data_IF_924016737846
#
_entry.id   IF_924016737846
#
_cell.length_a   1.000
_cell.length_b   1.000
_cell.length_c   1.000
_cell.angle_alpha   90.00
_cell.angle_beta   90.00
_cell.angle_gamma   90.00
#
_symmetry.space_group_name_H-M   'P 1'
#
loop_
_entity.id
_entity.type
_entity.pdbx_description
1 polymer ?
#
# COMPACT_ATOMS: atom_id res chain seq x y z
N UNK A 1 -7.19 13.55 26.40
CA UNK A 1 -7.21 13.06 24.82
C UNK A 1 -8.12 14.59 24.59
N UNK A 2 -7.74 15.18 23.41
CA UNK A 2 -8.60 16.32 22.94
C UNK A 2 -9.00 15.75 21.40
N UNK A 3 -10.15 16.33 21.42
CA UNK A 3 -10.68 16.27 19.55
C UNK A 3 -10.05 17.37 18.75
N UNK A 4 -9.82 17.27 17.77
CA UNK A 4 -9.15 18.17 17.00
C UNK A 4 -10.22 18.44 16.44
N UNK A 5 -10.34 19.92 15.69
CA UNK A 5 -11.09 20.20 14.88
C UNK A 5 -10.88 21.23 14.32
N UNK A 6 -11.11 21.77 12.97
CA UNK A 6 -11.00 22.60 12.28
C UNK A 6 -12.23 23.94 11.95
N UNK A 7 -12.09 25.11 12.03
CA UNK A 7 -13.18 26.51 12.16
C UNK A 7 -12.31 26.43 10.51
N UNK A 8 -13.16 26.94 9.81
CA UNK A 8 -12.69 27.18 8.05
C UNK A 8 -13.35 28.02 7.28
N UNK A 9 -12.43 29.08 6.79
CA UNK A 9 -13.36 29.87 6.43
C UNK A 9 -13.11 30.18 4.86
N UNK A 10 -12.29 28.99 3.93
CA UNK A 10 -11.77 29.28 2.90
C UNK A 10 -12.75 28.65 2.13
N UNK A 11 -13.18 28.70 1.02
CA UNK A 11 -13.60 28.04 -0.69
C UNK A 11 -13.85 27.06 -0.59
N UNK A 12 -14.93 25.92 -0.53
CA UNK A 12 -14.08 24.38 -1.21
C UNK A 12 -14.02 23.65 0.35
N UNK A 13 -13.50 22.63 0.06
CA UNK A 13 -13.35 21.60 0.82
C UNK A 13 -11.74 20.92 1.02
N UNK A 14 -11.10 21.58 0.40
CA UNK A 14 -10.03 20.78 0.45
C UNK A 14 -8.69 21.30 1.69
N UNK A 15 -9.08 22.26 2.16
CA UNK A 15 -9.00 22.62 4.31
C UNK A 15 -9.20 21.58 4.71
N UNK A 16 -10.40 21.25 4.76
CA UNK A 16 -11.51 20.03 5.52
C UNK A 16 -10.38 18.61 5.43
N UNK A 17 -10.49 18.52 4.03
CA UNK A 17 -9.67 17.15 3.60
C UNK A 17 -8.55 16.79 4.68
N UNK A 18 -7.85 17.69 4.30
CA UNK A 18 -6.40 17.64 4.99
C UNK A 18 -6.79 18.16 6.31
N UNK A 19 -7.58 18.77 7.00
CA UNK A 19 -7.57 18.66 8.56
C UNK A 19 -8.06 17.46 9.31
N UNK A 20 -9.09 16.65 7.97
CA UNK A 20 -9.35 15.39 8.43
C UNK A 20 -8.33 14.52 8.31
N UNK A 21 -7.80 14.22 7.37
CA UNK A 21 -6.49 13.36 7.19
C UNK A 21 -5.24 13.51 8.35
N UNK A 22 -4.92 14.86 8.79
CA UNK A 22 -4.27 14.86 10.15
C UNK A 22 -4.83 14.56 11.56
N UNK A 23 -5.92 14.07 11.26
CA UNK A 23 -6.73 13.83 12.89
C UNK A 23 -7.77 14.15 13.16
N UNK A 24 -8.27 15.79 12.70
CA UNK A 24 -9.78 16.19 12.63
C UNK A 24 -10.95 15.44 13.13
N UNK A 25 -11.76 15.60 13.78
CA UNK A 25 -12.88 14.93 13.95
C UNK A 25 -13.98 15.90 14.09
N UNK A 26 -14.05 17.16 13.93
CA UNK A 26 -14.88 18.57 13.98
C UNK A 26 -14.40 19.31 12.93
N UNK A 27 -15.36 19.75 11.82
CA UNK A 27 -15.02 20.79 11.07
C UNK A 27 -16.53 21.62 11.28
N UNK A 28 -16.15 22.80 11.07
CA UNK A 28 -17.04 23.96 10.98
C UNK A 28 -16.75 24.61 10.12
N UNK A 29 -17.79 25.17 9.50
CA UNK A 29 -17.94 26.36 8.03
C UNK A 29 -18.54 27.23 7.60
N UNK A 30 -18.79 28.38 7.40
CA UNK A 30 -19.91 29.22 6.83
C UNK A 30 -20.56 27.82 5.93
N UNK A 31 -22.18 28.56 6.19
CA UNK A 31 -23.03 27.91 4.90
C UNK A 31 -24.23 29.02 4.64
N UNK A 32 -24.92 28.62 3.63
CA UNK A 32 -25.29 29.72 3.00
C UNK A 32 -26.68 28.72 1.75
N UNK A 33 -27.66 29.19 1.92
CA UNK A 33 -28.98 28.46 1.22
C UNK A 33 -28.43 29.31 -0.24
N UNK A 34 -27.91 30.17 -0.39
CA UNK A 34 -27.50 31.01 -2.22
C UNK A 34 -26.32 31.80 -1.85
N UNK A 35 -25.44 31.79 -2.46
CA UNK A 35 -24.11 32.42 -2.53
C UNK A 35 -23.90 33.58 -3.65
N UNK A 36 -25.32 33.86 -3.82
CA UNK A 36 -25.76 35.14 -4.83
C UNK A 36 -26.14 36.38 -3.75
N UNK A 37 -26.55 35.75 -2.51
CA UNK A 37 -26.86 36.77 -1.98
C UNK A 37 -25.99 38.00 -1.39
N UNK A 38 -27.04 39.05 -1.09
CA UNK A 38 -25.82 40.30 -0.68
C UNK A 38 -25.65 40.40 0.51
N UNK A 39 -24.35 39.92 0.98
CA UNK A 39 -23.81 40.05 2.50
C UNK A 39 -22.09 39.41 3.07
N UNK A 40 -22.02 39.22 3.49
CA UNK A 40 -20.65 39.51 3.68
C UNK A 40 -19.85 38.07 3.25
N UNK A 41 -20.35 36.89 4.06
CA UNK A 41 -19.94 36.06 3.61
C UNK A 41 -20.70 34.95 2.63
N UNK A 42 -21.72 35.26 2.33
CA UNK A 42 -22.09 34.22 0.59
C UNK A 42 -21.20 34.14 0.07
N UNK A 43 -20.47 34.44 -0.59
CA UNK A 43 -19.48 34.33 -1.67
C UNK A 43 -18.59 32.92 -1.15
N UNK A 44 -18.19 32.85 -0.28
CA UNK A 44 -17.51 31.84 0.44
C UNK A 44 -17.61 30.63 1.03
N UNK A 45 -19.19 30.59 1.28
CA UNK A 45 -19.66 29.60 2.21
C UNK A 45 -20.29 28.92 1.45
N UNK A 46 -20.48 27.91 1.95
CA UNK A 46 -20.52 26.48 1.35
C UNK A 46 -21.99 26.71 1.23
N UNK A 47 -22.78 26.12 0.29
CA UNK A 47 -24.44 25.66 -0.17
C UNK A 47 -24.85 24.40 -0.44
N UNK A 48 -25.46 24.00 0.07
CA UNK A 48 -26.26 22.80 0.31
C UNK A 48 -25.63 21.63 -0.67
N UNK A 49 -25.47 21.72 -1.93
CA UNK A 49 -24.49 21.19 -2.87
C UNK A 49 -23.18 20.58 -2.28
N UNK A 50 -22.19 22.18 -2.27
CA UNK A 50 -21.17 21.98 -1.76
C UNK A 50 -20.72 21.05 -0.63
N UNK A 51 -21.99 21.69 0.04
CA UNK A 51 -21.57 20.76 1.67
C UNK A 51 -21.71 19.44 1.54
N UNK A 52 -22.76 18.66 1.09
CA UNK A 52 -22.81 17.76 0.62
C UNK A 52 -21.70 17.10 0.16
N UNK A 53 -20.89 17.39 -1.46
CA UNK A 53 -19.56 17.05 -1.59
C UNK A 53 -18.59 17.29 -0.52
N UNK A 54 -18.40 18.09 0.36
CA UNK A 54 -17.53 18.15 1.24
C UNK A 54 -17.53 16.90 2.55
N UNK A 55 -18.98 16.31 2.54
CA UNK A 55 -19.58 15.18 2.83
C UNK A 55 -18.96 13.87 2.44
N UNK A 56 -19.66 13.80 1.24
CA UNK A 56 -19.20 12.65 0.69
C UNK A 56 -17.49 12.72 0.47
N UNK A 57 -16.65 13.77 0.30
CA UNK A 57 -15.40 13.53 -0.11
C UNK A 57 -14.83 13.12 1.14
N UNK A 58 -15.21 13.65 2.32
CA UNK A 58 -14.37 13.87 3.80
C UNK A 58 -14.67 11.69 4.11
N UNK A 59 -15.57 11.50 3.76
CA UNK A 59 -16.36 9.64 4.29
C UNK A 59 -15.42 8.85 3.53
N UNK A 60 -14.97 9.15 2.04
CA UNK A 60 -14.14 8.31 0.96
C UNK A 60 -12.87 8.70 1.34
N UNK A 61 -12.68 9.72 1.54
CA UNK A 61 -10.94 10.06 2.75
C UNK A 61 -11.02 9.05 3.70
N UNK A 62 -11.39 9.58 4.68
CA UNK A 62 -11.83 8.74 6.31
C UNK A 62 -11.61 6.90 5.93
N UNK A 63 -12.39 6.64 4.40
CA UNK A 63 -12.53 5.41 4.29
C UNK A 63 -10.95 4.67 4.05
N UNK A 64 -10.21 5.46 3.29
CA UNK A 64 -8.93 5.66 1.77
C UNK A 64 -7.85 5.56 3.35
N UNK A 65 -7.98 5.73 4.35
CA UNK A 65 -6.89 5.76 4.99
C UNK A 65 -6.58 4.94 6.12
N UNK A 66 -7.86 3.68 6.25
CA UNK A 66 -7.72 2.82 6.26
C UNK A 66 -7.60 2.28 8.34
N UNK A 67 -6.76 1.47 8.75
CA UNK A 67 -6.54 0.95 10.07
C UNK A 67 -5.50 0.55 10.47
N UNK A 68 -4.56 1.36 9.53
CA UNK A 68 -2.79 1.37 9.48
C UNK A 68 -1.79 0.03 9.88
N UNK A 69 -2.70 -0.99 9.55
CA UNK A 69 -2.51 -1.93 10.03
C UNK A 69 -1.97 -3.01 8.62
N UNK A 70 -0.70 -3.02 7.77
CA UNK A 70 -0.14 -3.78 6.99
C UNK A 70 -0.30 -5.22 7.34
N UNK A 71 -1.27 -5.75 6.05
CA UNK A 71 -1.95 -7.00 5.70
C UNK A 71 -2.19 -7.45 4.53
N UNK A 72 -2.31 -8.61 3.93
CA UNK A 72 -2.86 -9.54 2.51
C UNK A 72 -3.88 -8.91 2.99
N UNK A 73 -4.84 -8.13 2.37
CA UNK A 73 -6.36 -8.17 2.71
C UNK A 73 -6.88 -8.94 1.30
N UNK A 74 -8.33 -9.44 2.10
CA UNK A 74 -9.09 -10.33 1.49
C UNK A 74 -8.94 -10.24 -0.20
N UNK A 75 -9.15 -9.02 -1.07
CA UNK A 75 -9.33 -8.93 -2.11
C UNK A 75 -7.74 -9.89 -2.85
N UNK A 76 -6.79 -9.24 -1.90
CA UNK A 76 -5.18 -9.63 -2.61
C UNK A 76 -4.88 -11.25 -2.16
N UNK A 77 -5.20 -12.24 -1.43
CA UNK A 77 -5.05 -13.37 -1.16
C UNK A 77 -5.18 -14.27 -2.74
N UNK A 78 -5.81 -14.31 -3.56
CA UNK A 78 -5.86 -15.06 -4.67
C UNK A 78 -4.54 -14.48 -5.43
N UNK A 79 -4.05 -13.30 -5.68
CA UNK A 79 -2.92 -13.03 -6.63
C UNK A 79 -1.76 -12.83 -5.62
N UNK A 80 -1.75 -12.92 -4.15
CA UNK A 80 -0.59 -12.89 -3.77
C UNK A 80 0.80 -13.71 -3.77
N UNK A 81 0.32 -14.80 -3.96
CA UNK A 81 1.32 -15.51 -4.79
C UNK A 81 1.60 -15.24 -6.12
N UNK A 82 0.97 -15.30 -7.26
CA UNK A 82 0.69 -14.88 -8.26
C UNK A 82 2.19 -13.17 -8.59
N UNK A 83 1.55 -12.44 -7.61
CA UNK A 83 2.46 -11.10 -7.82
C UNK A 83 3.89 -10.81 -6.94
N UNK A 84 3.85 -12.05 -5.98
CA UNK A 84 5.09 -11.96 -5.25
C UNK A 84 6.50 -12.97 -6.26
N UNK A 85 7.66 -12.12 -5.92
CA UNK A 85 8.67 -13.19 -6.80
C UNK A 85 9.35 -13.76 -5.67
N UNK A 86 10.00 -14.86 -6.53
CA UNK A 86 10.73 -16.36 -5.67
C UNK A 86 11.96 -15.91 -6.04
N UNK A 87 13.09 -16.52 -5.89
CA UNK A 87 14.60 -16.63 -6.27
C UNK A 87 14.74 -18.21 -7.02
N UNK A 88 15.08 -17.68 -8.57
CA UNK A 88 14.87 -18.85 -9.18
C UNK A 88 16.56 -18.85 -9.84
N UNK A 89 16.45 -20.40 -10.38
CA UNK A 89 17.86 -20.39 -10.79
C UNK A 89 18.30 -19.59 -12.35
N UNK A 90 18.75 -18.81 -12.39
CA UNK A 90 19.31 -18.19 -13.64
C UNK A 90 19.69 -18.73 -14.83
N UNK A 91 20.29 -20.12 -14.36
CA UNK A 91 21.45 -20.88 -15.06
C UNK A 91 21.19 -22.51 -14.94
N UNK A 92 20.97 -23.45 -15.48
CA UNK A 92 21.64 -24.77 -15.14
C UNK A 92 22.68 -24.78 -13.62
N UNK A 93 22.22 -25.20 -12.78
CA UNK A 93 23.25 -25.51 -11.48
C UNK A 93 23.07 -27.07 -10.97
N UNK A 94 24.76 -27.58 -10.55
CA UNK A 94 24.60 -29.17 -10.53
C UNK A 94 24.44 -29.01 -8.98
N UNK A 95 24.25 -30.26 -8.14
CA UNK A 95 24.88 -30.63 -6.76
C UNK A 95 25.90 -30.29 -6.26
N UNK A 96 26.44 -29.56 -5.33
CA UNK A 96 27.41 -29.08 -5.02
C UNK A 96 27.89 -27.82 -5.27
N UNK A 97 27.41 -26.81 -6.86
CA UNK A 97 27.30 -25.74 -6.80
C UNK A 97 26.95 -24.59 -5.45
N UNK A 98 28.00 -23.35 -5.51
CA UNK A 98 28.07 -22.46 -4.76
C UNK A 98 26.76 -21.55 -5.47
N UNK A 99 25.87 -21.08 -4.31
CA UNK A 99 25.09 -19.82 -4.69
C UNK A 99 25.29 -18.48 -4.69
N UNK A 100 25.57 -17.99 -5.80
CA UNK A 100 26.31 -16.44 -6.02
C UNK A 100 24.86 -15.75 -6.76
N UNK A 101 25.09 -14.76 -6.77
CA UNK A 101 24.40 -13.36 -7.61
C UNK A 101 24.24 -13.25 -9.07
N UNK A 102 25.22 -13.92 -9.00
CA UNK A 102 25.07 -14.36 -10.97
C UNK A 102 24.33 -15.43 -11.24
N UNK A 103 24.40 -16.09 -10.61
CA UNK A 103 23.50 -17.65 -10.89
C UNK A 103 21.61 -17.52 -10.17
N UNK A 104 21.60 -16.77 -9.86
CA UNK A 104 20.07 -16.31 -9.52
C UNK A 104 19.24 -15.21 -10.31
N UNK A 105 17.88 -15.52 -10.18
CA UNK A 105 16.67 -14.47 -11.30
C UNK A 105 15.94 -14.74 -9.94
N UNK A 106 15.31 -13.11 -9.63
CA UNK A 106 14.33 -13.48 -9.00
C UNK A 106 12.57 -12.88 -10.36
N UNK A 107 11.82 -14.37 -10.54
CA UNK A 107 11.09 -14.43 -10.86
C UNK A 107 9.32 -14.32 -10.28
N UNK A 108 8.49 -13.98 -10.95
CA UNK A 108 7.18 -14.68 -10.53
C UNK A 108 6.57 -15.90 -10.76
N UNK A 109 5.69 -16.69 -10.62
CA UNK A 109 5.42 -16.67 -9.04
C UNK A 109 5.88 -17.18 -7.30
N UNK A 110 5.73 -16.48 -6.94
CA UNK A 110 6.03 -17.26 -5.16
C UNK A 110 5.54 -18.47 -4.87
N UNK A 111 5.17 -19.77 -4.92
CA UNK A 111 4.79 -20.46 -4.37
C UNK A 111 5.22 -20.50 -2.77
N UNK A 112 4.48 -21.02 -2.25
CA UNK A 112 4.82 -21.16 -0.68
C UNK A 112 5.69 -21.52 -0.38
N UNK A 113 6.78 -22.20 -0.66
CA UNK A 113 8.08 -22.92 -0.45
C UNK A 113 9.12 -21.80 -1.07
N UNK A 114 8.67 -20.67 -2.08
CA UNK A 114 9.97 -19.77 -2.30
C UNK A 114 10.49 -19.12 -1.46
N UNK A 115 12.12 -19.07 -1.76
CA UNK A 115 12.51 -18.11 -1.32
C UNK A 115 12.30 -16.71 -1.41
N UNK A 116 12.23 -15.52 -0.78
CA UNK A 116 11.46 -14.72 -1.20
C UNK A 116 12.55 -13.63 -1.59
N UNK A 117 12.73 -12.55 -2.58
CA UNK A 117 14.20 -11.77 -2.94
C UNK A 117 14.95 -11.03 -1.58
N UNK A 118 13.52 -10.86 -1.06
CA UNK A 118 14.67 -10.07 0.43
C UNK A 118 15.59 -10.96 1.20
N UNK A 119 15.13 -12.30 0.89
CA UNK A 119 16.31 -13.46 1.85
C UNK A 119 17.87 -13.43 1.26
N UNK A 120 17.54 -13.25 0.56
CA UNK A 120 19.28 -13.78 -0.84
C UNK A 120 20.42 -13.51 -0.68
N UNK A 121 20.57 -12.67 0.84
CA UNK A 121 21.90 -12.97 1.68
C UNK A 121 21.88 -14.20 2.05
N UNK A 122 20.92 -14.30 2.80
CA UNK A 122 21.03 -15.67 3.63
C UNK A 122 21.35 -16.80 2.81
N UNK A 123 21.16 -17.24 1.37
CA UNK A 123 21.48 -18.32 0.75
C UNK A 123 22.48 -18.19 -0.27
N UNK A 124 23.40 -16.79 -0.40
CA UNK A 124 24.47 -16.36 -1.18
C UNK A 124 25.64 -17.35 -0.09
N UNK A 125 26.22 -17.61 -0.64
CA UNK A 125 27.47 -18.47 -0.65
C UNK A 125 27.43 -20.24 0.06
N UNK A 126 25.72 -20.73 0.28
CA UNK A 126 25.52 -21.84 0.68
C UNK A 126 25.61 -22.98 -0.90
N UNK A 127 25.66 -24.08 -0.43
CA UNK A 127 25.67 -25.14 -1.46
C UNK A 127 24.31 -25.90 -2.17
N UNK A 128 24.00 -26.45 -2.87
CA UNK A 128 23.39 -27.06 -3.36
C UNK A 128 23.58 -28.13 -2.94
N UNK A 129 22.15 -28.97 -2.50
CA UNK A 129 22.23 -30.66 -2.04
C UNK A 129 21.52 -31.37 -3.99
N UNK A 130 21.29 -30.62 -4.45
CA UNK A 130 20.31 -31.51 -6.05
C UNK A 130 20.60 -30.78 -7.15
N UNK A 131 20.69 -31.31 -8.13
CA UNK A 131 20.53 -29.96 -9.57
C UNK A 131 19.31 -29.22 -9.50
N UNK A 132 19.31 -28.64 -10.52
CA UNK A 132 18.10 -27.07 -10.69
C UNK A 132 18.38 -26.69 -12.03
N UNK A 133 17.21 -26.67 -12.88
CA UNK A 133 17.47 -26.48 -13.92
C UNK A 133 17.20 -25.20 -13.92
N UNK A 134 17.86 -24.73 -15.49
CA UNK A 134 17.75 -23.25 -15.71
C UNK A 134 15.62 -22.51 -15.19
N UNK A 135 15.22 -21.75 -14.70
CA UNK A 135 13.93 -21.24 -14.53
C UNK A 135 13.67 -21.82 -13.30
N UNK A 136 13.67 -23.10 -12.88
CA UNK A 136 13.37 -23.95 -11.43
C UNK A 136 13.37 -22.92 -10.27
N UNK A 137 12.21 -23.33 -9.35
CA UNK A 137 12.52 -22.51 -7.71
C UNK A 137 13.50 -23.26 -6.90
N UNK A 138 14.37 -22.31 -6.25
CA UNK A 138 15.38 -22.63 -5.54
C UNK A 138 14.17 -22.66 -4.13
N UNK A 139 14.51 -23.54 -3.28
CA UNK A 139 14.18 -23.88 -1.90
C UNK A 139 15.27 -23.80 -0.88
N UNK A 140 14.44 -23.55 0.69
CA UNK A 140 15.77 -23.70 1.77
C UNK A 140 16.10 -25.48 2.03
N UNK A 141 15.11 -26.50 1.05
CA UNK A 141 15.33 -28.20 1.39
C UNK A 141 16.43 -28.48 0.30
N UNK A 142 16.81 -27.57 -0.81
CA UNK A 142 17.59 -27.66 -1.16
C UNK A 142 19.66 -26.94 -1.11
N UNK A 143 19.24 -26.43 0.04
CA UNK A 143 20.51 -26.03 0.53
C UNK A 143 21.25 -26.72 1.34
N UNK A 144 22.17 -26.69 1.89
CA UNK A 144 23.06 -27.10 2.83
C UNK A 144 22.99 -25.90 3.83
N UNK A 145 22.87 -26.67 4.99
CA UNK A 145 23.20 -25.69 5.98
C UNK A 145 24.46 -24.79 6.37
#
# INVERSE_FOLDING_TARGET
DIVLGLSDHTPGHSSVLGAIALGARMVEKHFTDNNNRIGPDHKFSMNPISWKEMVDRSRELESSLGDGNKKVERNELETVVLQRRAIRAKVKLNKGDKISYDNLISLRPCPKKGIMPFEIKKIIGKTLKKNIEKGDLIKWTDLKS
#
